data_IF_437594650111
#
_entry.id   IF_437594650111
#
_cell.length_a   1.000
_cell.length_b   1.000
_cell.length_c   1.000
_cell.angle_alpha   90.00
_cell.angle_beta   90.00
_cell.angle_gamma   90.00
#
_symmetry.space_group_name_H-M   'P 1'
#
loop_
_entity.id
_entity.type
_entity.pdbx_description
1 polymer ?
#
# COMPACT_ATOMS: atom_id res chain seq x y z
N UNK A 1 -18.26 15.04 17.45
CA UNK A 1 -18.56 13.48 16.56
C UNK A 1 -17.98 12.48 17.18
N UNK A 2 -18.65 11.20 17.82
CA UNK A 2 -17.97 10.67 18.59
C UNK A 2 -16.76 9.60 16.86
N UNK A 3 -15.46 9.80 17.85
CA UNK A 3 -14.84 8.82 17.10
C UNK A 3 -15.09 7.38 16.45
N UNK A 4 -15.32 6.55 15.56
CA UNK A 4 -15.94 5.49 15.44
C UNK A 4 -14.37 4.57 15.96
N UNK A 5 -14.32 3.43 16.99
CA UNK A 5 -13.70 2.74 16.79
C UNK A 5 -13.65 1.72 15.30
N UNK A 6 -12.50 0.52 15.48
CA UNK A 6 -12.31 -0.53 14.58
C UNK A 6 -13.53 -1.48 14.29
N UNK A 7 -13.72 -1.83 15.57
CA UNK A 7 -15.14 -2.69 15.78
C UNK A 7 -16.68 -1.59 14.83
N UNK A 8 -16.73 -0.52 15.09
CA UNK A 8 -17.68 0.21 14.60
C UNK A 8 -17.62 -0.01 13.23
N UNK A 9 -16.58 0.18 12.50
CA UNK A 9 -16.12 0.28 11.26
C UNK A 9 -16.16 -0.85 10.86
N UNK A 10 -15.99 -1.86 11.42
CA UNK A 10 -15.60 -3.08 11.00
C UNK A 10 -17.10 -3.80 11.00
N UNK A 11 -17.73 -3.80 11.76
CA UNK A 11 -19.82 -4.38 11.98
C UNK A 11 -20.76 -3.61 10.72
N UNK A 12 -20.29 -2.80 10.09
CA UNK A 12 -20.66 -2.59 8.91
C UNK A 12 -21.24 -3.46 7.59
N UNK A 13 -22.30 -3.22 6.58
CA UNK A 13 -22.61 -4.18 6.34
C UNK A 13 -21.59 -4.06 4.75
N UNK A 14 -20.44 -5.00 4.92
CA UNK A 14 -19.98 -5.13 3.84
C UNK A 14 -20.06 -5.81 2.60
N UNK A 15 -19.77 -5.14 1.30
CA UNK A 15 -20.01 -6.61 0.24
C UNK A 15 -18.93 -6.65 -0.47
N UNK A 16 -18.42 -8.26 -0.74
CA UNK A 16 -17.54 -8.00 -1.11
C UNK A 16 -17.29 -7.96 -3.18
N UNK A 17 -16.28 -6.87 -3.49
CA UNK A 17 -16.24 -6.45 -4.60
C UNK A 17 -15.10 -7.30 -5.71
N UNK A 18 -14.24 -8.04 -4.67
CA UNK A 18 -13.03 -8.50 -5.20
C UNK A 18 -12.38 -9.85 -4.22
N UNK A 19 -12.21 -10.75 -5.10
CA UNK A 19 -11.25 -11.97 -3.95
C UNK A 19 -10.25 -12.41 -5.20
N UNK A 20 -8.73 -13.06 -4.29
CA UNK A 20 -8.01 -13.42 -5.26
C UNK A 20 -7.46 -14.31 -3.98
N UNK A 21 -7.33 -16.06 -4.06
CA UNK A 21 -6.99 -16.63 -3.41
C UNK A 21 -5.31 -16.26 -3.24
N UNK A 22 -4.58 -15.94 -4.11
CA UNK A 22 -3.44 -15.92 -4.14
C UNK A 22 -2.82 -17.20 -5.06
N UNK A 23 -3.51 -18.08 -5.44
CA UNK A 23 -3.35 -19.67 -5.82
C UNK A 23 -3.76 -19.76 -7.80
N UNK A 24 -4.29 -18.72 -7.73
CA UNK A 24 -4.60 -18.50 -9.53
C UNK A 24 -3.85 -17.80 -10.17
N UNK A 25 -3.77 -17.77 -11.57
CA UNK A 25 -2.81 -16.58 -12.55
C UNK A 25 -3.27 -15.33 -11.91
N UNK A 26 -2.52 -14.76 -11.22
CA UNK A 26 -2.09 -13.38 -11.05
C UNK A 26 -2.59 -12.29 -11.94
N UNK A 27 -2.20 -12.14 -13.46
CA UNK A 27 -2.57 -11.75 -14.03
C UNK A 27 -4.22 -11.41 -15.11
N UNK A 28 -4.72 -12.34 -14.40
CA UNK A 28 -6.41 -12.29 -14.30
C UNK A 28 -6.93 -10.90 -13.73
N UNK A 29 -6.11 -10.71 -12.33
CA UNK A 29 -6.77 -9.96 -11.33
C UNK A 29 -6.09 -8.38 -10.93
N UNK A 30 -4.26 -9.08 -11.60
CA UNK A 30 -3.58 -7.40 -10.77
C UNK A 30 -2.72 -7.10 -12.09
N UNK A 31 -1.96 -6.10 -12.49
CA UNK A 31 -1.02 -5.82 -13.43
C UNK A 31 0.06 -4.80 -12.46
N UNK A 32 1.35 -5.36 -13.30
CA UNK A 32 2.70 -4.94 -12.68
C UNK A 32 3.64 -4.16 -13.11
N UNK A 33 3.23 -2.41 -11.96
CA UNK A 33 4.61 -1.70 -12.46
C UNK A 33 5.67 -2.58 -11.81
N UNK A 34 6.87 -2.39 -12.18
CA UNK A 34 8.15 -2.79 -12.45
C UNK A 34 8.73 -4.35 -13.32
N UNK A 35 9.73 -3.92 -14.21
CA UNK A 35 10.07 -5.07 -15.03
C UNK A 35 10.70 -6.31 -14.87
N UNK A 36 11.61 -6.13 -13.52
CA UNK A 36 12.79 -7.24 -12.45
C UNK A 36 11.23 -7.73 -10.86
N UNK A 37 10.49 -7.39 -11.44
CA UNK A 37 9.81 -8.28 -10.03
C UNK A 37 9.42 -9.83 -10.48
N UNK A 38 9.40 -10.36 -10.13
CA UNK A 38 8.74 -11.40 -9.87
C UNK A 38 7.29 -12.22 -9.11
N UNK A 39 6.56 -12.65 -9.53
CA UNK A 39 5.22 -12.68 -9.32
C UNK A 39 4.89 -14.47 -9.65
N UNK A 40 4.62 -15.55 -8.57
CA UNK A 40 4.49 -16.37 -8.60
C UNK A 40 3.20 -17.19 -7.68
N UNK A 41 2.22 -17.77 -8.76
CA UNK A 41 1.24 -18.28 -7.45
C UNK A 41 1.70 -19.93 -7.34
N UNK A 42 1.24 -19.85 -5.75
CA UNK A 42 1.79 -21.37 -5.12
C UNK A 42 0.10 -21.83 -4.51
N UNK A 43 0.52 -23.06 -4.21
CA UNK A 43 -0.41 -23.84 -3.35
C UNK A 43 -0.90 -22.96 -1.91
N UNK A 44 0.37 -22.59 -1.84
CA UNK A 44 0.05 -21.32 -0.55
C UNK A 44 -0.08 -19.94 -0.62
N UNK A 45 -0.32 -19.47 -2.14
CA UNK A 45 -0.51 -18.30 -1.93
C UNK A 45 0.11 -17.53 -3.30
N UNK A 46 0.43 -16.34 -3.75
CA UNK A 46 0.85 -15.50 -4.58
C UNK A 46 2.24 -14.70 -3.86
N UNK A 47 3.25 -15.28 -4.16
CA UNK A 47 5.03 -15.12 -3.65
C UNK A 47 5.30 -13.82 -4.40
N UNK A 48 5.49 -12.53 -3.91
CA UNK A 48 5.84 -11.22 -5.21
C UNK A 48 6.95 -10.66 -3.90
N UNK A 49 7.74 -10.95 -5.11
CA UNK A 49 9.31 -10.26 -5.03
C UNK A 49 9.45 -8.77 -5.85
N UNK A 50 9.81 -7.64 -6.02
CA UNK A 50 10.13 -6.62 -6.52
C UNK A 50 11.41 -5.90 -7.10
N UNK A 51 12.37 -7.35 -6.99
CA UNK A 51 13.83 -7.23 -7.86
C UNK A 51 15.10 -7.57 -6.55
N UNK A 52 15.80 -8.03 -7.14
CA UNK A 52 17.36 -7.68 -7.16
C UNK A 52 17.56 -6.54 -6.06
N UNK A 53 18.95 -6.80 -5.49
CA UNK A 53 19.56 -5.62 -4.51
C UNK A 53 19.62 -4.17 -4.89
N UNK A 54 19.21 -3.85 -4.10
CA UNK A 54 19.58 -2.67 -3.42
C UNK A 54 19.94 -0.69 -4.11
N UNK A 55 18.95 -0.27 -4.11
CA UNK A 55 19.46 1.10 -4.20
C UNK A 55 19.02 1.74 -5.60
N UNK A 56 18.28 1.27 -6.43
CA UNK A 56 17.77 1.54 -7.73
C UNK A 56 16.63 1.41 -7.93
N UNK A 57 15.50 2.12 -8.65
CA UNK A 57 14.43 2.24 -8.97
C UNK A 57 13.64 1.12 -9.75
N UNK A 58 14.65 0.50 -10.35
CA UNK A 58 14.42 -0.48 -11.17
C UNK A 58 14.42 -1.83 -10.42
N UNK A 59 14.42 -1.84 -9.09
CA UNK A 59 14.46 -3.36 -8.10
C UNK A 59 12.93 -2.58 -7.23
N UNK A 60 12.09 -1.44 -7.41
CA UNK A 60 10.74 -1.07 -7.12
C UNK A 60 9.80 -2.08 -7.65
N UNK A 61 8.73 -2.32 -7.33
CA UNK A 61 7.36 -2.97 -7.77
C UNK A 61 6.50 -3.01 -7.35
N UNK A 62 5.26 -2.67 -8.36
CA UNK A 62 3.74 -2.48 -8.08
C UNK A 62 2.61 -3.23 -8.24
N UNK A 63 1.92 -4.13 -7.58
CA UNK A 63 0.65 -4.67 -8.32
C UNK A 63 -0.34 -4.48 -7.44
N UNK A 64 -1.27 -3.77 -8.85
CA UNK A 64 -2.38 -3.05 -8.99
C UNK A 64 -3.56 -4.17 -9.33
N UNK A 65 -4.61 -3.60 -9.09
CA UNK A 65 -5.83 -4.64 -9.21
C UNK A 65 -6.46 -3.89 -10.47
N UNK A 66 -6.67 -4.86 -11.29
CA UNK A 66 -7.32 -4.38 -12.73
C UNK A 66 -8.98 -3.90 -12.61
N UNK A 67 -9.75 -4.00 -11.80
CA UNK A 67 -10.72 -3.34 -11.24
C UNK A 67 -10.62 -1.67 -10.25
N UNK A 68 -11.21 -0.87 -10.32
CA UNK A 68 -11.71 0.41 -9.52
C UNK A 68 -12.11 -0.01 -8.41
N UNK A 69 -12.41 0.59 -7.23
CA UNK A 69 -13.29 0.68 -6.35
C UNK A 69 -13.47 2.17 -5.66
N UNK A 70 -14.72 2.25 -5.73
CA UNK A 70 -15.55 3.25 -4.53
C UNK A 70 -15.68 3.03 -3.60
N UNK A 71 -15.81 4.48 -2.68
CA UNK A 71 -16.56 4.35 -1.72
C UNK A 71 -15.63 4.22 -0.49
N UNK A 72 -16.55 3.47 0.71
CA UNK A 72 -15.57 3.30 1.56
C UNK A 72 -15.05 1.64 1.63
N UNK A 73 -13.97 1.43 2.03
CA UNK A 73 -12.83 0.28 1.64
C UNK A 73 -13.21 -0.75 3.15
N UNK A 74 -13.36 -2.15 2.74
CA UNK A 74 -12.76 -2.80 4.03
C UNK A 74 -12.08 -4.16 2.84
N UNK A 75 -10.31 -4.09 3.26
CA UNK A 75 -9.19 -4.76 2.50
C UNK A 75 -9.45 -5.94 3.66
N UNK A 76 -8.73 -6.85 3.24
CA UNK A 76 -8.35 -8.12 4.09
C UNK A 76 -7.36 -8.97 3.37
N UNK A 77 -6.21 -9.55 3.77
CA UNK A 77 -5.48 -10.61 3.58
C UNK A 77 -4.32 -10.82 4.19
N UNK A 78 -3.98 -12.19 3.68
CA UNK A 78 -3.09 -12.61 4.85
C UNK A 78 -1.77 -12.47 4.50
N UNK A 79 -1.05 -11.42 4.92
CA UNK A 79 0.73 -11.25 4.73
C UNK A 79 1.94 -11.88 5.42
N UNK A 80 2.44 -13.02 4.22
CA UNK A 80 3.80 -13.39 5.15
C UNK A 80 5.10 -12.93 4.03
N UNK A 81 6.16 -12.40 5.05
CA UNK A 81 7.11 -11.82 5.03
C UNK A 81 8.13 -13.26 4.72
N UNK A 82 8.88 -13.06 3.29
CA UNK A 82 9.55 -14.05 2.77
C UNK A 82 11.38 -13.73 2.73
N UNK A 83 11.66 -12.23 3.15
CA UNK A 83 13.12 -12.10 2.78
C UNK A 83 13.56 -11.89 4.50
N UNK A 84 15.07 -11.37 4.77
CA UNK A 84 15.59 -10.86 6.41
C UNK A 84 16.12 -9.68 6.12
N UNK A 85 15.77 -9.05 5.08
CA UNK A 85 16.97 -7.60 4.67
C UNK A 85 16.05 -6.63 5.95
N UNK A 86 16.83 -5.97 6.11
CA UNK A 86 17.03 -5.06 7.20
C UNK A 86 16.48 -3.54 6.51
N UNK A 87 16.41 -3.24 5.33
CA UNK A 87 15.77 -1.85 4.84
C UNK A 87 14.89 -2.18 3.91
N UNK A 88 14.16 -1.20 3.80
CA UNK A 88 13.25 -1.45 2.82
C UNK A 88 11.57 -2.04 3.03
N UNK A 89 10.75 -1.12 2.43
CA UNK A 89 9.04 -1.37 2.61
C UNK A 89 8.76 -2.04 2.22
N UNK A 90 7.43 -2.15 2.60
CA UNK A 90 5.41 -2.79 2.15
C UNK A 90 4.95 -2.03 2.36
N UNK A 91 3.97 -1.39 0.77
CA UNK A 91 3.47 -0.28 1.23
C UNK A 91 2.23 -1.23 0.65
N UNK A 92 0.79 -0.75 1.00
CA UNK A 92 -0.68 -0.53 0.60
C UNK A 92 -0.91 0.71 0.02
N UNK A 93 -1.09 0.66 -1.18
CA UNK A 93 -1.92 1.97 -2.14
C UNK A 93 -3.27 1.83 -2.05
N UNK A 94 -4.35 2.68 -1.46
CA UNK A 94 -5.74 2.77 -1.42
C UNK A 94 -6.10 3.72 -2.09
N UNK A 95 -6.96 3.70 -3.11
CA UNK A 95 -8.01 4.46 -4.13
C UNK A 95 -6.92 5.13 -4.68
N UNK A 96 -6.16 4.53 -5.70
CA UNK A 96 -5.02 5.47 -6.17
C UNK A 96 -5.36 5.54 -7.47
N UNK A 97 -5.44 6.89 -7.91
CA UNK A 97 -6.09 7.78 -9.02
C UNK A 97 -4.71 8.53 -9.80
N UNK A 98 -4.38 8.51 -11.12
CA UNK A 98 -3.68 9.56 -11.41
C UNK A 98 -4.16 11.04 -11.20
N UNK A 99 -3.37 12.06 -11.55
CA UNK A 99 -4.02 14.21 -10.98
C UNK A 99 -4.71 14.08 -12.27
N UNK A 100 -5.60 13.62 -13.24
CA UNK A 100 -6.58 14.12 -14.19
C UNK A 100 -5.45 14.73 -15.12
N UNK A 101 -4.50 15.41 -15.28
CA UNK A 101 -4.50 16.48 -16.40
C UNK A 101 -2.62 15.79 -17.01
N UNK A 102 -2.44 16.58 -18.13
CA UNK A 102 -1.61 16.05 -19.34
C UNK A 102 -1.46 14.21 -19.61
N UNK A 103 -0.83 13.53 -19.15
CA UNK A 103 0.01 12.09 -19.68
C UNK A 103 -0.55 11.49 -18.33
N UNK A 104 -0.58 12.22 -17.44
CA UNK A 104 -1.44 11.76 -15.68
C UNK A 104 -2.72 11.28 -15.60
N UNK A 105 -3.96 11.06 -16.47
CA UNK A 105 -4.87 10.80 -16.51
C UNK A 105 -5.11 9.79 -15.37
N UNK A 106 -6.67 9.66 -14.89
CA UNK A 106 -7.32 9.63 -13.37
C UNK A 106 -6.94 8.26 -13.55
N UNK A 107 -7.18 6.89 -14.62
CA UNK A 107 -6.97 6.22 -14.63
C UNK A 107 -5.18 5.40 -14.74
N UNK A 108 -5.03 4.97 -13.63
CA UNK A 108 -3.29 5.02 -13.82
C UNK A 108 -2.92 3.66 -14.30
N UNK A 109 -3.37 3.24 -14.92
CA UNK A 109 -3.56 1.81 -15.84
C UNK A 109 -2.90 2.48 -17.36
N UNK A 110 -3.65 3.64 -18.32
CA UNK A 110 -3.29 4.12 -19.26
C UNK A 110 -2.19 4.63 -18.98
N UNK A 111 -1.53 4.90 -18.38
CA UNK A 111 0.26 5.19 -18.15
C UNK A 111 0.90 4.88 -17.21
N UNK A 112 0.46 3.21 -17.37
CA UNK A 112 1.54 1.96 -16.86
C UNK A 112 2.56 1.82 -17.08
N UNK A 113 3.05 2.12 -18.36
CA UNK A 113 4.26 2.24 -19.55
C UNK A 113 5.33 3.52 -18.71
N UNK A 114 4.80 4.34 -18.46
CA UNK A 114 5.48 5.22 -17.64
C UNK A 114 6.45 5.15 -16.40
N UNK A 115 5.80 3.82 -15.86
CA UNK A 115 6.21 3.09 -14.32
C UNK A 115 6.60 1.93 -14.81
N UNK A 116 7.55 1.54 -15.57
CA UNK A 116 8.51 0.19 -16.20
C UNK A 116 9.16 0.89 -14.35
N UNK A 117 10.02 1.43 -14.79
CA UNK A 117 10.74 1.65 -13.77
C UNK A 117 10.40 2.74 -12.91
N UNK A 118 9.63 1.70 -11.26
CA UNK A 118 8.47 2.44 -10.37
C UNK A 118 9.33 2.95 -9.65
N UNK A 119 9.61 4.92 -10.16
CA UNK A 119 10.61 5.51 -9.16
C UNK A 119 10.00 6.00 -8.24
N UNK A 120 9.63 5.96 -7.11
CA UNK A 120 8.88 6.57 -5.65
C UNK A 120 8.25 7.68 -6.57
N UNK A 121 8.92 8.73 -6.67
CA UNK A 121 8.41 10.27 -7.21
C UNK A 121 7.16 10.16 -7.77
N UNK A 122 7.04 9.40 -9.27
CA UNK A 122 6.54 8.85 -9.92
C UNK A 122 4.56 8.77 -9.51
N UNK A 123 4.59 7.90 -7.80
CA UNK A 123 3.75 8.04 -6.85
C UNK A 123 3.63 9.51 -6.13
N UNK A 124 3.92 10.09 -6.09
CA UNK A 124 3.86 10.82 -4.45
C UNK A 124 3.63 12.29 -5.38
N UNK A 125 4.32 12.51 -7.01
CA UNK A 125 4.08 13.73 -7.25
C UNK A 125 2.45 13.65 -8.38
N UNK A 126 2.54 12.36 -8.85
CA UNK A 126 1.73 12.14 -10.26
C UNK A 126 0.40 11.43 -9.69
N UNK A 127 0.24 11.06 -8.04
CA UNK A 127 -1.12 10.00 -8.03
C UNK A 127 -1.41 10.86 -6.79
N UNK A 128 -2.62 10.64 -7.09
CA UNK A 128 -4.16 10.85 -5.49
C UNK A 128 -4.42 9.77 -4.94
N UNK A 129 -4.01 9.76 -3.57
CA UNK A 129 -3.98 8.73 -3.11
C UNK A 129 -3.44 8.31 -1.70
N UNK A 130 -4.31 7.30 -0.63
CA UNK A 130 -4.08 7.06 0.89
C UNK A 130 -2.56 5.82 0.89
N UNK A 131 -1.64 5.94 1.32
CA UNK A 131 -0.90 5.30 1.68
C UNK A 131 -0.65 4.51 3.29
N UNK A 132 -0.33 3.49 3.36
CA UNK A 132 0.00 2.52 3.94
C UNK A 132 1.52 2.10 4.28
N UNK A 133 2.56 2.35 4.71
CA UNK A 133 3.62 1.40 4.89
C UNK A 133 4.04 0.50 6.23
N UNK A 134 4.79 -0.56 5.98
CA UNK A 134 4.87 -1.03 6.83
C UNK A 134 6.52 -1.95 6.66
N UNK A 135 7.43 -2.30 7.65
CA UNK A 135 8.81 -2.63 7.55
C UNK A 135 8.68 -2.90 9.22
N UNK A 136 9.29 -4.40 8.55
CA UNK A 136 10.12 -4.86 9.52
C UNK A 136 11.22 -4.15 10.94
N UNK A 137 11.43 -3.43 10.02
CA UNK A 137 12.87 -2.55 10.16
C UNK A 137 13.13 -0.73 9.91
N UNK A 138 13.73 -0.10 10.48
CA UNK A 138 13.32 1.18 9.43
C UNK A 138 14.14 1.63 8.60
N UNK A 139 13.93 2.33 7.49
CA UNK A 139 14.35 2.64 6.47
C UNK A 139 15.32 3.55 6.45
N UNK A 140 15.54 4.11 7.39
CA UNK A 140 17.13 5.41 7.85
C UNK A 140 17.69 3.97 8.77
N UNK A 141 19.05 4.70 8.51
CA UNK A 141 20.17 4.17 9.12
C UNK A 141 19.90 4.45 10.88
N UNK A 142 19.42 5.51 11.09
CA UNK A 142 19.30 6.20 12.64
C UNK A 142 17.86 5.58 13.19
N UNK A 143 17.08 5.10 12.52
CA UNK A 143 16.22 4.67 13.53
C UNK A 143 15.92 2.94 12.86
N UNK A 144 16.20 1.65 13.55
CA UNK A 144 16.05 0.63 13.65
C UNK A 144 14.67 -0.05 14.02
N UNK A 145 13.63 0.56 14.45
CA UNK A 145 12.80 0.07 14.85
C UNK A 145 12.01 -0.47 13.59
N UNK A 146 11.34 -1.23 13.74
CA UNK A 146 9.70 -1.31 12.82
C UNK A 146 9.11 -0.28 13.07
N UNK A 147 8.07 -0.99 11.69
CA UNK A 147 7.13 1.04 12.10
C UNK A 147 6.25 0.46 11.11
N UNK A 148 4.84 1.00 10.92
CA UNK A 148 3.75 1.26 10.48
C UNK A 148 3.36 2.79 10.10
N UNK A 149 2.95 3.09 9.27
CA UNK A 149 3.06 4.71 8.78
C UNK A 149 1.71 4.90 7.78
N UNK A 150 1.13 5.92 7.97
CA UNK A 150 -0.08 6.53 7.21
C UNK A 150 0.53 7.27 6.26
N UNK A 151 0.21 8.32 5.01
CA UNK A 151 0.42 9.11 3.93
C UNK A 151 -0.64 9.30 4.05
N UNK A 152 -0.99 10.68 2.72
CA UNK A 152 -2.11 11.07 2.17
C UNK A 152 -0.92 11.79 1.42
N UNK A 153 -1.06 11.14 -0.17
CA UNK A 153 -0.55 11.98 -1.99
C UNK A 153 -1.63 12.69 -2.02
N UNK A 154 -1.30 13.88 -2.45
CA UNK A 154 -2.01 15.31 -3.14
C UNK A 154 -0.88 15.48 -4.48
N UNK A 155 -1.07 14.95 -5.42
CA UNK A 155 -0.51 15.12 -6.82
C UNK A 155 -0.15 16.56 -6.69
N UNK A 156 0.75 16.98 -7.14
CA UNK A 156 1.79 17.99 -7.24
C UNK A 156 2.57 18.39 -9.01
N UNK A 157 2.01 17.61 -9.56
CA UNK A 157 3.13 17.86 -11.07
C UNK A 157 4.27 18.01 -10.88
N UNK A 158 4.82 18.55 -11.92
CA UNK A 158 6.09 18.85 -12.27
C UNK A 158 6.40 20.03 -11.20
N UNK A 159 5.76 21.13 -10.59
CA UNK A 159 5.88 22.03 -9.24
C UNK A 159 6.97 21.64 -8.12
N UNK A 160 6.71 19.84 -7.88
CA UNK A 160 7.48 19.40 -7.03
C UNK A 160 8.93 19.80 -7.12
N UNK A 161 9.58 20.07 -8.52
CA UNK A 161 10.69 20.13 -8.97
C UNK A 161 11.38 21.40 -8.51
N UNK A 162 11.14 22.37 -8.47
CA UNK A 162 11.41 23.52 -7.60
C UNK A 162 12.02 24.07 -6.62
N UNK A 163 12.67 23.01 -6.13
CA UNK A 163 12.86 23.02 -4.71
C UNK A 163 13.95 22.32 -4.71
N UNK A 164 14.51 21.78 -5.68
CA UNK A 164 16.22 21.03 -5.47
C UNK A 164 16.69 19.94 -4.72
N UNK A 165 15.47 19.51 -3.49
CA UNK A 165 15.72 18.64 -2.52
C UNK A 165 14.55 17.45 -3.04
N UNK A 166 15.57 15.95 -3.74
CA UNK A 166 14.09 15.19 -3.89
C UNK A 166 13.51 14.21 -2.38
N UNK A 167 13.34 15.44 -0.98
CA UNK A 167 12.22 14.94 -0.10
C UNK A 167 11.04 16.46 -0.40
N UNK A 168 10.94 17.12 -1.48
CA UNK A 168 10.07 17.81 -0.81
C UNK A 168 8.54 17.61 -1.22
N UNK A 169 8.59 16.40 -2.53
CA UNK A 169 7.05 15.42 -2.69
C UNK A 169 6.54 15.19 -1.79
N UNK A 170 7.39 14.55 -0.40
CA UNK A 170 6.70 14.06 0.94
C UNK A 170 6.04 15.09 1.63
N UNK A 171 6.76 16.40 1.71
CA UNK A 171 6.38 16.98 2.84
C UNK A 171 5.29 17.35 3.03
N UNK A 172 4.41 17.25 4.30
CA UNK A 172 3.14 17.16 4.70
C UNK A 172 2.11 16.21 4.15
N UNK A 173 3.05 15.21 3.46
CA UNK A 173 1.75 14.07 3.43
C UNK A 173 1.73 13.24 4.53
N UNK A 174 2.11 12.79 6.01
CA UNK A 174 1.76 12.19 7.11
C UNK A 174 0.84 12.31 7.76
N UNK A 175 0.47 11.07 8.19
CA UNK A 175 -0.80 11.45 8.76
C UNK A 175 -0.34 10.46 9.88
N UNK A 176 -0.85 11.55 11.36
CA UNK A 176 -0.89 11.12 12.84
C UNK A 176 -1.30 10.77 13.46
N UNK A 177 -0.81 9.29 14.25
CA UNK A 177 0.95 8.93 14.57
C UNK A 177 0.79 7.67 13.35
N UNK A 178 2.67 7.57 13.94
CA UNK A 178 3.35 6.98 13.44
C UNK A 178 3.71 5.71 14.96
N UNK A 179 3.75 4.51 14.27
CA UNK A 179 3.31 3.44 14.99
C UNK A 179 4.73 2.72 15.12
N UNK A 180 5.83 2.67 16.24
CA UNK A 180 7.02 2.39 15.88
C UNK A 180 7.04 0.51 17.16
N UNK A 181 8.41 0.04 17.07
CA UNK A 181 8.39 -0.69 18.40
C UNK A 181 7.42 -1.84 18.07
N UNK A 182 6.78 -2.38 17.11
CA UNK A 182 5.19 -3.26 17.02
C UNK A 182 5.74 -4.58 17.03
N UNK A 183 6.96 -5.27 17.14
CA UNK A 183 7.17 -6.06 17.39
C UNK A 183 6.44 -7.03 16.03
N UNK A 184 6.36 -6.76 15.00
CA UNK A 184 5.94 -7.31 13.94
C UNK A 184 6.99 -7.81 12.79
N UNK A 185 6.57 -8.40 11.83
CA UNK A 185 6.26 -8.59 10.46
C UNK A 185 7.96 -9.57 10.38
N UNK A 186 8.13 -10.50 11.40
CA UNK A 186 8.74 -11.69 11.41
C UNK A 186 9.00 -12.55 10.24
N UNK A 187 10.17 -13.02 9.87
CA UNK A 187 10.18 -13.69 8.43
C UNK A 187 9.10 -15.10 8.36
N UNK A 188 8.70 -15.26 7.39
CA UNK A 188 7.73 -16.06 7.44
C UNK A 188 6.65 -16.80 9.01
N UNK A 189 6.62 -15.95 9.02
CA UNK A 189 5.57 -15.82 10.24
C UNK A 189 3.91 -14.72 9.58
N UNK A 190 2.78 -15.51 9.36
CA UNK A 190 1.72 -14.78 8.76
C UNK A 190 1.03 -13.87 9.96
N UNK A 191 0.93 -12.45 9.08
CA UNK A 191 -0.22 -11.93 9.76
C UNK A 191 -1.50 -11.56 9.10
N UNK A 192 -2.59 -12.28 9.29
CA UNK A 192 -3.77 -10.91 9.14
C UNK A 192 -4.31 -10.17 8.91
N UNK A 193 -3.97 -9.26 8.28
CA UNK A 193 -4.44 -7.78 8.21
C UNK A 193 -5.53 -7.69 7.47
N UNK A 194 -6.20 -6.59 8.38
CA UNK A 194 -7.78 -6.08 7.63
C UNK A 194 -7.57 -4.57 7.99
N UNK A 195 -7.93 -3.66 6.42
CA UNK A 195 -7.70 -2.15 6.54
C UNK A 195 -8.90 -1.83 5.88
N UNK A 196 -9.70 -0.46 6.96
CA UNK A 196 -11.24 -0.20 6.50
C UNK A 196 -10.29 1.19 6.45
N UNK A 197 -10.96 1.94 5.43
CA UNK A 197 -10.57 3.14 4.47
C UNK A 197 -12.36 3.87 4.92
N UNK A 198 -12.65 4.80 5.43
CA UNK A 198 -13.71 5.72 5.42
C UNK A 198 -13.47 7.06 4.71
N UNK A 199 -14.56 7.98 4.76
CA UNK A 199 -14.14 9.31 4.30
C UNK A 199 -13.41 10.06 5.16
N UNK A 200 -13.46 10.09 6.73
CA UNK A 200 -12.53 10.73 7.95
C UNK A 200 -11.32 9.71 8.18
N UNK A 201 -11.47 8.54 8.39
CA UNK A 201 -10.96 7.44 9.00
C UNK A 201 -9.92 6.44 8.36
N UNK A 202 -8.81 6.08 8.89
CA UNK A 202 -8.36 4.83 7.83
C UNK A 202 -7.71 4.17 8.85
N UNK A 203 -8.03 2.61 9.54
CA UNK A 203 -8.10 1.62 10.33
C UNK A 203 -6.86 0.87 9.40
N UNK A 204 -6.14 0.54 10.52
CA UNK A 204 -5.44 -1.22 9.90
C UNK A 204 -5.56 -1.85 11.37
N UNK A 205 -5.61 -3.60 11.33
CA UNK A 205 -5.75 -4.33 12.22
C UNK A 205 -4.87 -5.00 11.68
N UNK A 206 -3.60 -5.45 12.23
CA UNK A 206 -2.89 -6.69 12.22
C UNK A 206 -3.07 -8.12 13.20
N UNK A 207 -3.29 -9.04 12.89
CA UNK A 207 -3.71 -10.10 13.63
C UNK A 207 -2.00 -11.24 13.65
N UNK A 208 -1.42 -11.24 14.49
CA UNK A 208 -0.03 -11.85 14.43
C UNK A 208 -0.38 -13.48 15.66
N UNK A 209 0.21 -14.61 15.24
CA UNK A 209 -0.35 -15.71 16.28
C UNK A 209 -0.18 -15.19 17.59
N UNK A 210 0.53 -14.28 18.49
CA UNK A 210 0.76 -13.73 19.55
C UNK A 210 0.35 -12.75 20.09
N UNK A 211 -0.32 -11.88 19.36
CA UNK A 211 -0.60 -10.62 19.45
C UNK A 211 -1.83 -9.78 18.85
N UNK A 212 -2.51 -8.92 18.88
CA UNK A 212 -3.39 -7.81 17.60
C UNK A 212 -2.68 -6.70 17.92
N UNK A 213 -2.58 -6.04 16.79
CA UNK A 213 -1.97 -4.67 16.57
C UNK A 213 -3.04 -3.31 16.11
N UNK A 214 -3.60 -2.40 16.81
CA UNK A 214 -4.36 -1.57 15.77
C UNK A 214 -3.56 -0.41 15.34
N UNK A 215 -4.05 0.35 14.34
CA UNK A 215 -3.54 1.37 14.15
C UNK A 215 -4.82 2.44 13.44
N UNK A 216 -4.88 3.61 13.99
CA UNK A 216 -5.85 4.12 13.70
C UNK A 216 -5.27 6.15 12.76
N UNK A 217 -6.08 6.33 12.05
CA UNK A 217 -5.27 7.84 11.54
C UNK A 217 -7.05 8.47 11.03
N UNK A 218 -7.04 9.98 10.87
CA UNK A 218 -7.59 10.71 10.62
C UNK A 218 -7.15 11.48 9.08
N UNK A 219 -7.92 11.12 8.36
CA UNK A 219 -7.61 11.63 7.02
C UNK A 219 -8.46 12.75 6.72
N UNK A 220 -9.00 13.35 7.43
CA UNK A 220 -9.55 14.80 7.46
C UNK A 220 -8.99 16.05 7.13
N UNK A 221 -7.54 16.08 7.18
CA UNK A 221 -6.46 16.97 6.89
C UNK A 221 -6.23 17.59 5.42
N UNK A 222 -6.63 16.59 4.33
CA UNK A 222 -6.72 16.99 3.07
C UNK A 222 -8.25 16.52 2.38
N UNK A 223 -8.36 16.98 1.32
CA UNK A 223 -9.64 16.28 0.25
C UNK A 223 -9.49 14.82 0.43
N UNK A 224 -10.36 14.16 0.41
CA UNK A 224 -10.56 12.83 0.79
C UNK A 224 -11.01 12.19 -0.61
N UNK A 225 -10.00 11.15 -0.70
CA UNK A 225 -9.96 10.17 -1.64
C UNK A 225 -11.11 9.02 -1.42
N UNK A 226 -11.82 9.00 -3.06
CA UNK A 226 -13.22 8.21 -3.00
C UNK A 226 -13.27 7.15 -3.86
N UNK A 227 -12.66 7.26 -4.52
CA UNK A 227 -12.36 6.05 -5.92
C UNK A 227 -10.78 5.67 -6.52
N UNK A 228 -10.62 4.72 -7.25
CA UNK A 228 -9.21 4.50 -7.39
C UNK A 228 -9.14 2.93 -7.12
N UNK A 229 -7.94 2.44 -7.42
CA UNK A 229 -7.17 1.38 -7.53
C UNK A 229 -6.62 0.95 -6.16
N UNK A 230 -6.80 -0.18 -6.01
CA UNK A 230 -6.03 -0.95 -4.70
C UNK A 230 -4.46 -1.18 -5.36
N UNK A 231 -2.62 -0.87 -4.61
CA UNK A 231 -1.75 -1.26 -4.87
C UNK A 231 -1.01 -2.12 -4.00
N UNK A 232 -0.39 -2.94 -4.08
CA UNK A 232 0.74 -3.80 -3.08
C UNK A 232 1.95 -3.50 -3.96
N UNK A 233 2.83 -2.28 -3.05
CA UNK A 233 4.23 -2.14 -3.23
C UNK A 233 5.41 -2.52 -2.55
N UNK A 234 6.49 -3.20 -3.65
CA UNK A 234 7.40 -3.96 -2.71
C UNK A 234 8.83 -2.79 -3.10
N UNK A 235 10.00 -2.48 -1.94
CA UNK A 235 10.95 -2.32 -2.66
C UNK A 235 12.35 -2.73 -2.19
N UNK A 236 12.19 -2.74 -3.42
CA UNK A 236 13.83 -3.51 -3.56
C UNK A 236 13.67 -5.29 -2.84
N UNK A 237 14.62 -5.49 -2.41
CA UNK A 237 14.67 -6.95 -1.92
C UNK A 237 13.16 -7.45 -0.88
N UNK A 238 12.44 -6.43 -0.57
CA UNK A 238 10.88 -6.93 -0.26
C UNK A 238 10.80 -8.28 -1.15
N UNK A 239 9.81 -9.49 -0.33
CA UNK A 239 9.59 -10.58 -0.59
C UNK A 239 8.43 -10.84 0.11
N UNK A 240 7.38 -10.96 -0.18
CA UNK A 240 6.13 -11.49 0.45
C UNK A 240 5.56 -12.21 -0.48
N UNK A 241 4.55 -13.10 0.30
CA UNK A 241 3.44 -14.32 0.49
C UNK A 241 1.71 -12.92 0.39
N UNK A 242 1.24 -13.30 -0.42
CA UNK A 242 -0.46 -12.71 -0.01
C UNK A 242 -1.06 -13.90 -0.30
N UNK A 243 -2.38 -14.28 1.10
CA UNK A 243 -3.02 -14.85 0.37
C UNK A 243 -4.47 -13.99 0.86
N UNK A 244 -5.59 -14.79 0.47
CA UNK A 244 -7.03 -14.77 0.28
C UNK A 244 -7.39 -13.09 0.77
N UNK A 245 -6.87 -12.30 -0.43
CA UNK A 245 -6.80 -10.71 -0.71
C UNK A 245 -8.28 -10.56 -0.97
N UNK A 246 -8.92 -9.70 0.17
CA UNK A 246 -10.23 -9.73 -0.26
C UNK A 246 -10.54 -7.78 -0.34
N UNK A 247 -11.50 -7.51 -1.10
CA UNK A 247 -11.80 -6.03 -0.85
C UNK A 247 -13.70 -6.16 -1.13
N UNK A 248 -13.97 -5.50 -0.10
CA UNK A 248 -15.22 -5.40 0.20
C UNK A 248 -15.71 -3.39 0.43
N UNK A 249 -16.77 -3.04 -0.31
CA UNK A 249 -17.28 -2.08 -1.00
C UNK A 249 -18.43 -1.76 0.52
N UNK A 250 -19.05 -0.74 1.16
CA UNK A 250 -20.10 -0.95 1.85
C UNK A 250 -21.20 -0.43 1.00
N UNK A 251 -22.41 -1.28 1.55
CA UNK A 251 -23.52 -1.74 0.46
C UNK A 251 -24.12 0.15 0.87
#
# INVERSE_FOLDING_TARGET
>A
MSIDTFEQADARDWQEAFYDSGTDDWQAKWFCDGELATIENTSEGMNFYAGTTGGYHEAHAVLWTRPEFQGDLRIEYEYTRLDEFYRHVTILYLHATGMGEGPYVEDIAEWAERRKVPAMRMYFDYMNLLHISYAAYGNQDDRPDDYIRARRYIPKGDASNDSGNGATGLANTDLEPDYFNTGLWQPDVPHRITVIKRPEDLFMRIIHPEKQYDCHWRTNSAPPVTHGRIGLRHMNNRHARYRDFRISVAG
#
